data_IF_225994419442
#
_entry.id   IF_225994419442
#
_cell.length_a   1.000
_cell.length_b   1.000
_cell.length_c   1.000
_cell.angle_alpha   90.00
_cell.angle_beta   90.00
_cell.angle_gamma   90.00
#
_symmetry.space_group_name_H-M   'P 1'
#
loop_
_entity.id
_entity.type
_entity.pdbx_description
1 polymer ?
#
# COMPACT_ATOMS: atom_id res chain seq x y z
N UNK A 1 -66.39 7.21 -14.27
CA UNK A 1 -65.58 7.98 -13.18
C UNK A 1 -64.53 7.03 -12.24
N UNK A 2 -63.79 6.32 -12.72
CA UNK A 2 -63.07 5.59 -11.61
C UNK A 2 -61.09 5.86 -12.42
N UNK A 3 -61.36 6.56 -13.26
CA UNK A 3 -59.78 6.48 -13.75
C UNK A 3 -58.91 7.71 -13.24
N UNK A 4 -59.15 8.80 -12.98
CA UNK A 4 -58.50 10.21 -11.88
C UNK A 4 -57.66 9.88 -10.77
N UNK A 5 -58.09 8.72 -9.75
CA UNK A 5 -57.57 8.64 -8.61
C UNK A 5 -56.10 7.67 -8.76
N UNK A 6 -55.43 7.56 -9.88
CA UNK A 6 -54.44 6.61 -10.16
C UNK A 6 -53.24 7.51 -10.33
N UNK A 7 -52.98 8.80 -10.94
CA UNK A 7 -52.69 9.85 -11.19
C UNK A 7 -52.18 10.38 -10.02
N UNK A 8 -52.61 10.63 -9.29
CA UNK A 8 -52.30 11.69 -7.80
C UNK A 8 -51.53 10.83 -6.86
N UNK A 9 -51.31 9.56 -6.75
CA UNK A 9 -51.08 8.47 -6.36
C UNK A 9 -49.23 8.14 -6.33
N UNK A 10 -49.51 8.03 -8.13
CA UNK A 10 -47.87 8.67 -8.33
C UNK A 10 -47.15 9.60 -8.13
N UNK A 11 -47.76 10.91 -8.31
CA UNK A 11 -46.88 12.02 -8.10
C UNK A 11 -46.62 12.29 -6.77
N UNK A 12 -46.50 11.59 -5.70
CA UNK A 12 -46.59 11.81 -4.19
C UNK A 12 -45.28 11.29 -3.76
N UNK A 13 -44.63 10.08 -4.36
CA UNK A 13 -43.90 9.57 -4.42
C UNK A 13 -41.97 9.86 -4.27
N UNK A 14 -42.34 11.07 -5.45
CA UNK A 14 -40.84 11.45 -5.83
C UNK A 14 -40.18 12.67 -5.39
N UNK A 15 -40.67 12.88 -4.32
CA UNK A 15 -40.07 14.51 -3.34
C UNK A 15 -38.98 14.34 -2.69
N UNK A 16 -38.68 12.93 -2.05
CA UNK A 16 -38.10 13.08 -0.46
C UNK A 16 -37.56 11.07 -0.45
N UNK A 17 -36.62 10.98 -1.29
CA UNK A 17 -35.84 10.34 -1.28
C UNK A 17 -34.45 11.25 -1.07
N UNK A 18 -34.24 12.42 0.05
CA UNK A 18 -33.26 11.73 0.69
C UNK A 18 -32.62 10.93 1.85
N UNK A 19 -32.12 10.21 0.74
CA UNK A 19 -31.42 9.01 1.66
C UNK A 19 -30.28 9.35 2.80
N UNK A 20 -30.71 9.49 4.08
CA UNK A 20 -29.85 9.76 4.94
C UNK A 20 -28.89 9.09 5.18
N UNK A 21 -27.82 9.32 4.09
CA UNK A 21 -26.51 8.00 4.59
C UNK A 21 -25.84 7.69 5.78
N UNK A 22 -26.65 8.48 6.86
CA UNK A 22 -26.14 8.40 7.91
C UNK A 22 -26.93 6.65 8.73
N UNK A 23 -28.09 6.37 8.00
CA UNK A 23 -29.18 5.09 8.29
C UNK A 23 -28.98 4.17 8.05
N UNK A 24 -28.31 4.35 6.35
CA UNK A 24 -27.78 2.95 5.89
C UNK A 24 -27.19 1.86 6.69
N UNK A 25 -27.81 0.46 6.80
CA UNK A 25 -27.44 -0.30 7.54
C UNK A 25 -26.38 -1.15 7.41
N UNK A 26 -26.05 -1.00 5.41
CA UNK A 26 -24.87 -1.95 5.31
C UNK A 26 -23.95 -0.58 5.14
N UNK A 27 -23.71 0.50 5.37
CA UNK A 27 -22.95 1.99 5.40
C UNK A 27 -22.03 1.44 4.36
N UNK A 28 -22.76 0.85 3.43
CA UNK A 28 -22.07 0.89 1.85
C UNK A 28 -21.33 2.23 1.07
N UNK A 29 -22.23 3.14 1.53
CA UNK A 29 -21.29 4.40 0.84
C UNK A 29 -19.86 4.90 2.16
N UNK A 30 -19.78 4.20 3.13
CA UNK A 30 -18.81 4.43 4.03
C UNK A 30 -17.95 3.10 3.58
N UNK A 31 -17.97 2.25 3.09
CA UNK A 31 -16.68 1.03 2.60
C UNK A 31 -15.68 2.10 1.80
N UNK A 32 -14.84 2.36 3.20
CA UNK A 32 -14.03 3.09 2.04
C UNK A 32 -13.27 2.97 0.96
N UNK A 33 -13.64 3.25 -0.20
CA UNK A 33 -12.25 2.64 -1.78
C UNK A 33 -11.71 2.16 -1.10
N UNK A 34 -11.34 0.76 -1.93
CA UNK A 34 -10.52 -0.63 -1.42
C UNK A 34 -9.09 0.19 -2.35
N UNK A 35 -8.32 1.02 -1.93
CA UNK A 35 -7.04 1.63 -2.11
C UNK A 35 -5.31 0.44 -1.76
N UNK A 36 -5.22 0.29 -2.50
CA UNK A 36 -3.65 -0.35 -1.90
C UNK A 36 -3.08 -0.10 -3.21
N UNK A 37 -1.63 -0.12 -2.66
CA UNK A 37 -0.26 -0.69 -3.31
C UNK A 37 -0.11 -1.70 -3.88
N UNK A 38 0.19 -2.24 -4.91
CA UNK A 38 0.49 -3.42 -5.66
C UNK A 38 2.13 -3.68 -6.27
N UNK A 39 2.63 -4.33 -5.47
CA UNK A 39 4.36 -4.55 -5.87
C UNK A 39 4.02 -5.23 -7.58
N UNK A 40 4.94 -4.72 -8.23
CA UNK A 40 5.75 -4.97 -9.70
C UNK A 40 7.22 -5.43 -9.76
N UNK A 41 7.36 -5.87 -10.93
CA UNK A 41 8.70 -6.19 -11.02
C UNK A 41 9.49 -6.84 -10.30
N UNK A 42 11.09 -7.24 -10.79
CA UNK A 42 11.97 -8.53 -9.58
C UNK A 42 11.31 -8.65 -8.37
N UNK A 43 10.68 -7.56 -7.78
CA UNK A 43 10.36 -7.35 -6.30
C UNK A 43 8.92 -8.93 -6.32
N UNK A 44 8.76 -8.71 -7.06
CA UNK A 44 7.43 -9.69 -7.16
C UNK A 44 8.41 -11.22 -7.40
N UNK A 45 8.96 -10.96 -8.59
CA UNK A 45 9.78 -12.45 -8.42
C UNK A 45 10.92 -13.08 -7.58
N UNK A 46 11.39 -12.22 -6.62
CA UNK A 46 12.13 -12.57 -6.09
C UNK A 46 11.34 -12.62 -4.43
N UNK A 47 10.11 -12.80 -4.38
CA UNK A 47 9.16 -13.08 -3.18
C UNK A 47 8.84 -14.93 -3.64
N UNK A 48 9.10 -15.66 -4.73
CA UNK A 48 8.76 -16.66 -4.95
C UNK A 48 10.02 -17.40 -5.35
N UNK A 49 11.45 -16.75 -5.27
CA UNK A 49 12.56 -17.04 -4.94
C UNK A 49 12.75 -17.64 -3.40
N UNK A 50 13.45 -19.11 -3.45
CA UNK A 50 13.88 -19.26 -2.07
C UNK A 50 14.74 -19.15 -1.64
N UNK A 51 15.62 -18.60 -2.07
CA UNK A 51 16.72 -17.70 -2.12
C UNK A 51 16.94 -16.16 -1.49
N UNK A 52 15.52 -15.63 -1.39
CA UNK A 52 14.89 -14.48 -0.95
C UNK A 52 14.35 -14.45 0.68
N UNK A 53 14.05 -15.76 0.64
CA UNK A 53 13.33 -16.29 1.93
C UNK A 53 11.95 -15.30 2.07
N UNK A 54 10.79 -14.77 0.96
CA UNK A 54 10.02 -14.35 1.11
C UNK A 54 10.16 -12.72 1.65
N UNK A 55 11.21 -12.24 1.05
CA UNK A 55 11.98 -10.72 0.77
C UNK A 55 11.56 -10.62 -0.38
N UNK A 56 11.21 -9.40 -1.03
CA UNK A 56 11.06 -8.46 -2.45
C UNK A 56 12.44 -8.16 -2.35
N UNK A 57 13.69 -7.62 -1.52
CA UNK A 57 14.63 -7.86 -2.09
C UNK A 57 15.66 -8.19 -1.06
N UNK A 58 17.50 -7.90 -1.47
CA UNK A 58 18.32 -8.64 -0.10
C UNK A 58 19.59 -7.21 -0.28
N UNK A 59 20.35 -7.15 0.90
CA UNK A 59 21.46 -6.65 0.83
C UNK A 59 22.40 -7.66 1.60
N UNK A 60 23.57 -7.05 1.23
CA UNK A 60 24.69 -7.69 1.94
C UNK A 60 25.62 -6.94 3.20
N UNK A 61 25.43 -7.82 4.13
CA UNK A 61 25.72 -6.54 5.59
C UNK A 61 27.76 -6.81 5.10
N UNK A 62 28.40 -7.46 4.33
CA UNK A 62 29.74 -6.91 4.20
C UNK A 62 30.00 -6.32 2.70
N UNK A 63 28.95 -6.00 2.31
CA UNK A 63 29.20 -5.69 0.85
C UNK A 63 29.00 -4.01 0.69
N UNK A 64 29.75 -3.34 -0.34
CA UNK A 64 29.35 -1.88 -0.73
C UNK A 64 28.02 -1.17 0.25
N UNK A 65 28.00 -0.97 0.83
CA UNK A 65 26.74 -0.46 1.69
C UNK A 65 26.27 0.98 1.18
N UNK A 66 27.13 1.33 0.64
CA UNK A 66 26.59 2.86 -0.27
C UNK A 66 26.73 2.64 -1.83
N UNK A 67 26.58 1.35 -2.08
CA UNK A 67 25.84 1.03 -3.84
C UNK A 67 24.38 0.43 -3.56
N UNK A 68 24.17 0.19 -2.23
CA UNK A 68 23.20 -0.51 -1.88
C UNK A 68 21.58 0.05 -2.25
N UNK A 69 20.65 -0.52 -2.28
CA UNK A 69 19.53 0.00 -2.03
C UNK A 69 18.28 -0.89 -2.12
N UNK A 70 17.45 0.02 -1.05
CA UNK A 70 16.43 -1.05 -1.00
C UNK A 70 14.98 -0.33 -2.41
N UNK A 71 14.93 -1.26 -3.30
CA UNK A 71 14.23 -0.84 -4.29
C UNK A 71 12.70 -1.67 -5.21
N UNK A 72 11.71 -1.08 -5.15
CA UNK A 72 10.65 -2.09 -5.61
C UNK A 72 9.51 -0.63 -6.34
N UNK A 73 8.64 -1.56 -7.41
CA UNK A 73 8.17 -0.91 -8.50
C UNK A 73 6.62 -1.34 -7.47
N UNK A 74 5.33 -0.04 -7.66
CA UNK A 74 4.41 -0.08 -7.38
C UNK A 74 3.09 0.47 -7.98
N UNK A 75 2.38 -0.25 -8.63
CA UNK A 75 1.08 0.01 -8.80
C UNK A 75 -0.11 0.31 -7.96
N UNK A 76 -0.44 1.69 -7.85
CA UNK A 76 -1.97 2.06 -7.07
C UNK A 76 -3.31 1.52 -7.81
N UNK A 77 -3.95 0.91 -7.03
CA UNK A 77 -4.85 0.35 -7.61
C UNK A 77 -6.07 1.02 -6.55
N UNK A 78 -6.74 1.41 -7.23
CA UNK A 78 -8.34 2.11 -6.26
C UNK A 78 -8.95 2.56 -6.96
N UNK A 79 -10.57 2.65 -7.04
CA UNK A 79 -11.75 2.86 -7.55
C UNK A 79 -11.42 4.21 -8.00
N UNK A 80 -10.57 5.28 -7.59
CA UNK A 80 -10.45 6.20 -7.82
C UNK A 80 -8.85 6.77 -8.30
N UNK A 81 -8.32 6.58 -9.48
CA UNK A 81 -6.97 6.28 -9.68
C UNK A 81 -6.35 8.17 -9.10
N UNK A 82 -7.09 9.03 -9.15
CA UNK A 82 -6.44 10.13 -8.37
C UNK A 82 -6.70 10.57 -6.93
N UNK A 83 -6.95 9.54 -6.16
CA UNK A 83 -7.45 9.77 -4.92
C UNK A 83 -6.05 9.76 -4.15
N UNK A 84 -4.91 9.42 -4.75
CA UNK A 84 -3.78 9.13 -4.18
C UNK A 84 -2.72 10.15 -3.48
N UNK A 85 -2.77 10.90 -2.58
CA UNK A 85 -2.02 12.33 -2.38
C UNK A 85 -0.41 11.74 -1.41
N UNK A 86 -0.08 11.04 -1.01
CA UNK A 86 1.18 10.35 -1.01
C UNK A 86 1.10 9.03 -0.18
N UNK A 87 2.26 8.13 -0.29
CA UNK A 87 2.75 7.04 -0.05
C UNK A 87 3.64 7.89 1.54
N UNK A 88 3.83 7.46 2.61
CA UNK A 88 4.68 7.25 3.91
C UNK A 88 5.03 6.35 3.66
N UNK A 89 6.79 5.76 3.73
CA UNK A 89 7.56 4.91 4.09
C UNK A 89 7.90 4.82 5.52
N UNK A 90 7.73 3.88 6.23
CA UNK A 90 8.28 3.37 7.59
C UNK A 90 9.35 2.64 7.39
N UNK A 91 10.35 2.57 8.31
CA UNK A 91 11.24 0.92 8.44
C UNK A 91 11.00 0.71 9.86
N UNK A 92 11.25 -0.62 10.28
CA UNK A 92 11.43 -1.27 11.85
C UNK A 92 12.41 -2.37 11.39
N UNK A 93 13.06 -2.77 12.67
CA UNK A 93 14.04 -3.63 12.81
C UNK A 93 13.49 -5.39 13.13
N UNK A 94 12.38 -4.96 13.92
CA UNK A 94 11.33 -5.89 13.91
C UNK A 94 9.82 -5.48 14.36
N UNK A 95 9.06 -6.68 14.31
CA UNK A 95 7.47 -6.21 14.34
C UNK A 95 6.80 -5.84 15.41
N UNK A 96 7.58 -5.87 16.32
CA UNK A 96 7.52 -5.23 17.81
C UNK A 96 7.98 -3.80 17.97
N UNK A 97 8.90 -3.02 17.02
CA UNK A 97 9.80 -2.29 17.10
C UNK A 97 8.77 -0.82 16.56
N UNK A 98 8.98 0.51 17.11
CA UNK A 98 8.57 1.53 16.54
C UNK A 98 9.04 1.72 15.06
N UNK A 99 7.74 2.08 14.21
CA UNK A 99 8.05 2.65 13.29
C UNK A 99 9.01 4.05 13.10
N UNK A 100 10.05 4.39 12.30
CA UNK A 100 10.32 5.14 11.91
C UNK A 100 10.49 5.74 10.41
N UNK A 101 10.11 7.23 10.23
CA UNK A 101 9.73 7.73 9.15
C UNK A 101 11.20 7.28 8.31
N UNK A 102 10.76 7.22 7.26
CA UNK A 102 11.52 6.85 6.14
C UNK A 102 11.90 7.86 4.79
N UNK A 103 10.59 7.77 4.37
CA UNK A 103 10.13 8.46 2.62
C UNK A 103 8.85 8.78 2.61
N UNK A 104 8.49 9.99 2.00
CA UNK A 104 7.29 10.14 1.74
C UNK A 104 7.35 10.55 -0.39
N UNK A 105 6.46 9.61 -0.42
CA UNK A 105 6.66 9.70 -1.85
C UNK A 105 5.12 10.55 -2.63
N UNK A 106 5.17 11.50 -3.41
CA UNK A 106 3.89 11.82 -3.77
C UNK A 106 3.02 11.47 -4.79
N UNK A 107 2.15 11.75 -4.31
CA UNK A 107 0.72 10.71 -5.46
C UNK A 107 1.08 11.12 -6.70
N UNK A 108 1.68 12.44 -7.24
CA UNK A 108 2.01 13.00 -8.35
C UNK A 108 2.91 12.03 -8.90
N UNK A 109 3.89 11.30 -8.59
CA UNK A 109 4.96 10.28 -9.08
C UNK A 109 4.23 8.78 -9.58
N UNK A 110 3.21 8.49 -9.43
CA UNK A 110 2.32 7.45 -9.64
C UNK A 110 1.69 8.22 -11.01
N UNK A 111 2.17 7.58 -12.22
CA UNK A 111 2.02 8.10 -13.24
C UNK A 111 1.85 6.61 -13.76
N UNK A 112 -0.11 6.44 -15.01
CA UNK A 112 -0.42 5.69 -15.94
C UNK A 112 0.52 5.21 -16.91
N UNK A 113 1.53 5.79 -17.63
CA UNK A 113 2.26 5.17 -18.46
C UNK A 113 1.99 4.55 -19.52
N UNK A 114 2.35 3.42 -20.34
CA UNK A 114 1.56 2.29 -20.82
C UNK A 114 0.68 1.25 -20.77
N UNK A 115 0.72 1.42 -19.10
CA UNK A 115 0.03 0.57 -18.27
C UNK A 115 -1.63 0.92 -17.58
N UNK A 116 -2.61 -0.29 -16.92
CA UNK A 116 -3.47 0.39 -16.69
C UNK A 116 -3.81 0.97 -15.66
N UNK A 117 -2.85 1.34 -14.08
CA UNK A 117 -2.93 1.93 -13.28
C UNK A 117 -1.98 2.61 -13.32
N UNK A 118 -1.78 3.54 -12.27
CA UNK A 118 -0.67 4.54 -12.21
C UNK A 118 0.84 3.69 -11.32
N UNK A 119 1.62 4.18 -11.57
CA UNK A 119 3.01 3.44 -10.93
C UNK A 119 4.14 4.15 -11.09
N UNK A 120 4.55 4.14 -9.91
CA UNK A 120 5.64 4.38 -9.26
C UNK A 120 6.82 3.67 -8.96
N UNK A 121 8.13 3.87 -9.24
CA UNK A 121 9.64 3.70 -8.96
C UNK A 121 9.95 4.02 -7.91
N UNK A 122 10.16 3.11 -6.32
CA UNK A 122 10.60 3.52 -5.15
C UNK A 122 11.97 2.96 -4.87
N UNK A 123 12.95 3.53 -4.67
CA UNK A 123 14.04 3.61 -3.89
C UNK A 123 14.78 4.62 -3.20
N UNK A 124 15.19 4.07 -1.82
CA UNK A 124 15.55 4.36 -0.83
C UNK A 124 17.17 3.81 -0.69
N UNK A 125 18.03 4.33 -0.92
CA UNK A 125 19.30 4.08 -0.10
C UNK A 125 19.55 3.72 1.42
N UNK A 126 20.08 2.59 1.10
CA UNK A 126 20.27 1.44 2.44
C UNK A 126 21.13 2.33 4.07
N UNK A 127 21.90 3.03 3.22
CA UNK A 127 22.40 4.40 4.00
C UNK A 127 21.85 4.84 4.55
N UNK A 128 20.63 5.64 4.47
CA UNK A 128 19.04 5.93 4.93
C UNK A 128 18.61 4.91 5.42
N UNK A 129 18.16 3.78 5.03
CA UNK A 129 17.54 3.45 6.47
C UNK A 129 18.05 3.13 7.44
N UNK A 130 19.20 2.78 7.18
CA UNK A 130 20.68 2.07 8.66
C UNK A 130 20.93 3.37 9.64
N UNK A 131 20.84 4.17 9.01
CA UNK A 131 20.90 5.58 9.74
C UNK A 131 19.60 6.08 10.46
N UNK A 132 18.19 6.21 9.69
CA UNK A 132 16.92 6.42 10.16
C UNK A 132 16.90 5.21 11.43
N UNK A 133 17.17 4.00 10.72
CA UNK A 133 16.77 2.72 12.26
C UNK A 133 17.62 3.22 13.38
N UNK A 134 18.82 3.95 13.23
CA UNK A 134 20.54 3.55 14.07
C UNK A 134 20.95 2.63 14.49
N UNK A 135 20.68 1.89 13.54
CA UNK A 135 21.59 0.57 13.64
C UNK A 135 22.76 0.07 12.62
N UNK A 136 24.29 -0.51 12.89
CA UNK A 136 25.19 -0.89 11.86
C UNK A 136 24.41 -2.12 11.16
N UNK A 137 24.93 -1.94 9.73
CA UNK A 137 24.70 -3.45 9.11
C UNK A 137 25.04 -4.48 9.48
N UNK A 138 26.66 -4.37 10.56
CA UNK A 138 27.15 -5.23 10.76
C UNK A 138 26.69 -6.17 12.25
N UNK A 139 25.94 -4.95 12.92
CA UNK A 139 25.14 -5.94 13.71
C UNK A 139 23.79 -6.95 13.56
N UNK A 140 23.23 -6.47 12.31
CA UNK A 140 22.49 -7.25 12.02
C UNK A 140 22.50 -8.49 11.65
N UNK A 141 21.56 -9.51 12.38
CA UNK A 141 21.56 -10.94 12.10
C UNK A 141 21.36 -11.75 10.91
N UNK A 142 22.03 -12.36 10.22
CA UNK A 142 21.67 -12.86 8.52
C UNK A 142 20.52 -13.24 8.81
N UNK A 143 20.33 -13.67 7.36
CA UNK A 143 19.13 -14.06 7.39
C UNK A 143 17.78 -13.93 8.39
N UNK A 144 18.12 -11.81 8.97
CA UNK A 144 16.89 -11.45 9.58
C UNK A 144 16.21 -10.02 8.39
N UNK A 145 15.21 -9.84 9.28
CA UNK A 145 15.25 -8.94 7.79
C UNK A 145 14.73 -7.59 8.37
N UNK A 146 14.99 -6.45 7.49
CA UNK A 146 14.11 -5.19 7.79
C UNK A 146 12.89 -5.02 7.48
N UNK A 147 11.72 -4.54 8.15
CA UNK A 147 10.68 -4.24 7.52
C UNK A 147 10.33 -3.17 7.34
N UNK A 148 9.92 -2.75 6.13
CA UNK A 148 9.52 -1.76 5.16
C UNK A 148 7.93 -1.80 5.22
N UNK A 149 7.57 -0.42 5.64
CA UNK A 149 5.55 -0.54 5.41
C UNK A 149 5.96 0.73 4.86
N UNK A 150 4.50 0.94 4.45
CA UNK A 150 3.61 1.91 3.25
C UNK A 150 2.04 2.27 3.88
N UNK A 151 1.94 3.34 4.36
CA UNK A 151 0.95 4.13 4.83
C UNK A 151 0.27 4.50 3.39
N UNK A 152 -0.56 4.90 2.78
CA UNK A 152 -1.36 5.73 1.82
C UNK A 152 -1.89 6.76 2.60
N UNK A 153 -2.26 8.04 2.08
CA UNK A 153 -3.21 9.05 2.25
C UNK A 153 -3.92 9.22 0.77
N UNK A 154 -5.04 9.62 1.27
CA UNK A 154 -6.01 9.73 0.32
C UNK A 154 -6.34 11.31 0.20
N UNK A 155 -7.03 11.54 -0.88
CA UNK A 155 -7.64 13.19 -1.01
C UNK A 155 -8.82 13.44 -0.41
N UNK A 156 -9.60 12.30 0.26
CA UNK A 156 -10.57 12.71 1.16
C UNK A 156 -9.69 12.83 2.66
N UNK A 157 -8.55 12.65 3.00
CA UNK A 157 -8.06 12.66 4.51
C UNK A 157 -7.94 10.91 4.91
N UNK A 158 -8.38 10.25 4.19
CA UNK A 158 -8.26 8.83 4.87
C UNK A 158 -6.95 8.19 4.34
N UNK A 159 -6.58 7.47 5.75
CA UNK A 159 -5.69 6.99 5.47
C UNK A 159 -5.24 5.65 5.86
N UNK A 160 -4.62 4.61 4.88
CA UNK A 160 -5.00 3.32 4.61
C UNK A 160 -3.73 3.07 5.30
N UNK A 161 -3.54 2.14 6.49
CA UNK A 161 -2.37 2.01 7.02
C UNK A 161 -1.62 0.92 6.55
N UNK A 162 -0.17 0.52 6.86
CA UNK A 162 -0.07 -0.88 6.35
C UNK A 162 -0.66 -1.77 7.33
N UNK A 163 -0.90 -1.51 8.60
CA UNK A 163 -1.53 -2.37 9.64
C UNK A 163 -2.96 -2.86 8.56
N UNK A 164 -3.41 -2.02 8.07
CA UNK A 164 -4.74 -2.65 7.23
C UNK A 164 -4.67 -4.03 6.37
N UNK A 165 -3.78 -4.40 5.75
CA UNK A 165 -3.59 -5.57 5.31
C UNK A 165 -3.00 -6.33 6.47
N UNK A 166 -3.91 -7.23 7.10
CA UNK A 166 -4.10 -8.49 7.95
C UNK A 166 -3.37 -9.47 7.43
N UNK A 167 -3.38 -9.96 6.56
CA UNK A 167 -3.31 -11.55 5.78
C UNK A 167 -2.82 -10.66 4.46
N UNK A 168 -1.64 -10.84 4.35
CA UNK A 168 -0.86 -10.94 2.79
C UNK A 168 -1.09 -12.04 1.92
N UNK A 169 -1.04 -13.40 2.44
CA UNK A 169 -1.44 -14.65 2.01
C UNK A 169 -3.26 -15.06 1.14
N UNK A 170 -3.81 -13.85 1.86
CA UNK A 170 -4.98 -13.62 0.79
C UNK A 170 -4.94 -12.84 0.12
N UNK A 171 -4.00 -12.37 -0.20
CA UNK A 171 -3.39 -11.60 -1.60
C UNK A 171 -2.93 -12.17 -2.49
N UNK A 172 -1.80 -12.95 -1.89
CA UNK A 172 -0.72 -13.63 -2.68
C UNK A 172 -1.39 -14.82 -4.20
N UNK A 173 -1.85 -13.77 -4.51
CA UNK A 173 -2.28 -14.05 -5.72
C UNK A 173 -0.54 -13.99 -6.88
N UNK A 174 -0.45 -15.05 -7.61
CA UNK A 174 0.86 -14.84 -9.07
C UNK A 174 0.73 -13.52 -9.46
N UNK A 175 -0.27 -12.96 -9.15
CA UNK A 175 -0.29 -11.78 -9.91
C UNK A 175 -0.61 -10.68 -9.27
N UNK A 176 -1.23 -10.73 -7.98
CA UNK A 176 -1.17 -9.34 -7.02
C UNK A 176 -0.31 -9.54 -5.97
N UNK A 177 0.50 -8.76 -5.29
CA UNK A 177 0.83 -8.86 -3.89
C UNK A 177 0.96 -7.34 -3.41
N UNK A 178 0.73 -7.15 -2.15
CA UNK A 178 0.23 -6.16 -1.49
C UNK A 178 1.54 -4.86 -1.27
N UNK A 179 2.08 -4.28 -1.59
CA UNK A 179 3.26 -3.37 -1.11
C UNK A 179 3.47 -2.35 -0.22
N UNK A 180 2.37 -3.07 1.02
CA UNK A 180 2.49 -2.54 2.45
C UNK A 180 3.07 -2.56 3.56
N UNK A 181 3.43 -4.14 3.48
CA UNK A 181 3.89 -4.73 3.99
C UNK A 181 5.51 -5.01 3.38
N UNK A 182 6.71 -5.14 3.00
CA UNK A 182 7.79 -5.52 2.85
C UNK A 182 8.62 -6.37 3.30
N UNK A 183 9.36 -6.89 3.21
CA UNK A 183 10.69 -7.03 4.10
C UNK A 183 12.01 -7.29 3.15
N UNK A 184 13.24 -6.72 3.76
CA UNK A 184 14.35 -6.40 3.22
C UNK A 184 15.36 -7.25 3.90
N UNK A 185 15.92 -8.48 3.24
CA UNK A 185 16.74 -9.62 3.88
C UNK A 185 18.16 -9.13 3.84
N UNK A 186 18.31 -9.42 5.30
CA UNK A 186 19.74 -9.27 5.66
C UNK A 186 20.36 -10.16 5.54
N UNK A 187 22.10 -10.45 4.31
CA UNK A 187 22.77 -11.47 4.17
C UNK A 187 24.20 -11.27 4.67
N UNK A 188 24.94 -12.02 4.66
CA UNK A 188 26.83 -12.24 4.42
C UNK A 188 27.38 -10.93 3.85
#
# INVERSE_FOLDING_TARGET
MKKFTFIILSSLFLLTACEDTSLDPFKLADITKASIIALRGEAVDNLNDRTYLGSVDRFSKSGDLNAESFSFDADFLSDDLNSLVQVDIYARVSESDPRKPLATVSGSEFKTGSGRYPRASISIPLTTILSTLGVNAADLPTNSYLFIESDLTLTDGTVVPASAIVNSSLFESAIFYPAHNLRYLVTE
#
